data_IF_305378657877
#
_entry.id   IF_305378657877
#
_cell.length_a   1.000
_cell.length_b   1.000
_cell.length_c   1.000
_cell.angle_alpha   90.00
_cell.angle_beta   90.00
_cell.angle_gamma   90.00
#
_symmetry.space_group_name_H-M   'P 1'
#
loop_
_entity.id
_entity.type
_entity.pdbx_description
1 polymer ?
#
# COMPACT_ATOMS: atom_id res chain seq x y z
N UNK A 1 -3.96 0.90 -7.81
CA UNK A 1 -4.46 1.73 -8.58
C UNK A 1 -3.85 2.08 -9.86
N UNK A 2 -4.29 1.82 -11.49
CA UNK A 2 -3.64 2.22 -12.65
C UNK A 2 -4.68 3.64 -12.94
N UNK A 3 -3.68 4.05 -13.49
CA UNK A 3 -3.98 5.77 -13.50
C UNK A 3 -4.18 5.22 -15.76
N UNK A 4 -5.04 6.44 -16.24
CA UNK A 4 -5.65 6.54 -17.74
C UNK A 4 -3.84 6.90 -18.24
N UNK A 5 -3.41 5.97 -19.14
CA UNK A 5 -2.55 6.42 -19.89
C UNK A 5 -3.30 7.76 -20.89
N UNK A 6 -2.01 9.01 -20.39
CA UNK A 6 -2.32 10.15 -21.64
C UNK A 6 -1.54 9.99 -23.12
N UNK A 7 -2.50 9.44 -23.70
CA UNK A 7 -1.86 9.72 -25.25
C UNK A 7 -1.54 10.89 -25.25
N UNK A 8 0.00 11.29 -25.96
CA UNK A 8 -0.16 12.92 -26.19
C UNK A 8 -1.30 13.42 -26.90
N UNK A 9 -1.41 14.20 -26.25
CA UNK A 9 -2.77 14.98 -26.93
C UNK A 9 -2.26 15.64 -28.59
N UNK A 10 -3.16 14.27 -29.89
CA UNK A 10 -2.94 14.57 -30.77
C UNK A 10 -4.07 15.65 -30.83
N UNK A 11 -3.25 17.05 -31.21
CA UNK A 11 -4.09 18.48 -30.86
C UNK A 11 -5.17 18.34 -30.85
N UNK A 12 -6.23 19.13 -29.98
CA UNK A 12 -7.27 20.00 -30.20
C UNK A 12 -7.26 20.28 -31.55
N UNK A 13 -8.58 19.74 -32.39
CA UNK A 13 -8.88 19.22 -33.50
C UNK A 13 -10.31 18.58 -32.86
N UNK A 14 -11.03 18.79 -32.09
CA UNK A 14 -12.91 18.47 -32.49
C UNK A 14 -12.70 17.80 -33.44
N UNK A 15 -12.45 16.09 -32.97
CA UNK A 15 -13.10 14.77 -34.07
C UNK A 15 -14.34 14.86 -33.48
N UNK A 16 -15.16 15.68 -34.43
CA UNK A 16 -16.55 15.46 -34.62
C UNK A 16 -17.06 14.09 -34.95
N UNK A 17 -16.18 13.54 -34.69
CA UNK A 17 -17.21 12.16 -35.35
C UNK A 17 -18.16 11.92 -34.32
N UNK A 18 -19.38 11.58 -34.24
CA UNK A 18 -20.41 11.28 -33.85
C UNK A 18 -20.34 10.21 -32.61
N UNK A 19 -19.13 9.00 -33.09
CA UNK A 19 -18.92 8.08 -32.56
C UNK A 19 -18.30 8.30 -31.13
N UNK A 20 -17.54 9.47 -30.90
CA UNK A 20 -16.39 9.63 -29.98
C UNK A 20 -17.63 10.54 -28.75
N UNK A 21 -18.56 10.71 -29.21
CA UNK A 21 -19.25 11.37 -28.29
C UNK A 21 -20.09 10.47 -27.59
N UNK A 22 -20.45 9.53 -28.36
CA UNK A 22 -21.54 8.34 -27.63
C UNK A 22 -20.67 7.06 -27.48
N UNK A 23 -19.47 7.37 -27.67
CA UNK A 23 -18.51 5.98 -27.02
C UNK A 23 -17.24 6.93 -26.62
N UNK A 24 -16.99 6.39 -25.66
CA UNK A 24 -15.48 6.93 -24.84
C UNK A 24 -14.40 5.42 -24.77
N UNK A 25 -13.32 5.77 -25.47
CA UNK A 25 -12.47 4.34 -24.53
C UNK A 25 -11.23 4.64 -23.83
N UNK A 26 -11.53 3.86 -22.41
CA UNK A 26 -10.25 4.25 -21.55
C UNK A 26 -9.07 3.00 -21.92
N UNK A 27 -7.64 3.09 -22.00
CA UNK A 27 -6.55 2.82 -21.91
C UNK A 27 -6.15 2.62 -20.70
N UNK A 28 -5.37 1.66 -20.17
CA UNK A 28 -4.83 1.46 -18.59
C UNK A 28 -3.56 0.53 -19.18
N UNK A 29 -2.40 0.64 -18.82
CA UNK A 29 -1.32 0.10 -18.99
C UNK A 29 -1.59 -0.75 -17.36
N UNK A 30 -1.66 -2.29 -17.50
CA UNK A 30 -1.26 -3.06 -16.72
C UNK A 30 -0.04 -3.73 -16.62
N UNK A 31 0.74 -3.72 -17.35
CA UNK A 31 2.33 -4.27 -17.01
C UNK A 31 2.84 -4.26 -15.96
N UNK A 32 2.75 -3.74 -15.24
CA UNK A 32 3.53 -3.57 -13.52
C UNK A 32 2.45 -5.06 -12.65
N UNK A 33 1.04 -5.05 -12.90
CA UNK A 33 0.54 -6.44 -12.30
C UNK A 33 1.49 -7.15 -11.80
N UNK A 34 1.83 -7.46 -10.94
CA UNK A 34 2.84 -9.24 -11.04
C UNK A 34 2.09 -10.22 -11.08
N UNK A 35 2.37 -11.28 -11.90
CA UNK A 35 1.89 -12.26 -12.16
C UNK A 35 2.31 -13.37 -10.50
N UNK A 36 2.70 -12.95 -9.73
CA UNK A 36 2.70 -13.77 -8.22
C UNK A 36 1.63 -13.38 -7.68
N UNK A 37 1.11 -12.15 -7.66
CA UNK A 37 -0.54 -11.96 -7.16
C UNK A 37 -1.30 -11.98 -7.17
N UNK A 38 -2.40 -12.91 -7.23
CA UNK A 38 -4.01 -13.48 -7.20
C UNK A 38 -4.66 -12.36 -7.46
N UNK A 39 -5.31 -12.12 -8.51
CA UNK A 39 -6.34 -10.72 -8.60
C UNK A 39 -7.57 -11.21 -8.23
N UNK A 40 -7.95 -10.78 -7.21
CA UNK A 40 -9.22 -10.70 -6.76
C UNK A 40 -10.70 -9.86 -7.52
N UNK A 41 -10.14 -8.83 -8.05
CA UNK A 41 -11.36 -8.00 -8.78
C UNK A 41 -10.63 -7.01 -8.98
N UNK A 42 -11.22 -6.42 -10.08
CA UNK A 42 -10.86 -5.08 -10.46
C UNK A 42 -12.22 -3.99 -11.03
N UNK A 43 -12.27 -2.33 -10.79
CA UNK A 43 -13.31 -1.74 -10.66
C UNK A 43 -12.50 -0.54 -11.56
N UNK A 44 -13.46 0.25 -12.22
CA UNK A 44 -13.75 0.93 -13.27
C UNK A 44 -14.36 1.92 -12.67
N UNK A 45 -13.42 3.43 -12.44
CA UNK A 45 -14.02 4.08 -11.52
C UNK A 45 -14.00 5.86 -12.50
N UNK A 46 -15.15 6.15 -12.80
CA UNK A 46 -15.58 7.88 -13.90
C UNK A 46 -16.13 8.47 -12.79
N UNK A 47 -15.17 9.67 -13.42
CA UNK A 47 -16.08 10.75 -12.33
C UNK A 47 -17.00 11.52 -13.31
N UNK A 48 -18.12 11.76 -12.86
CA UNK A 48 -19.43 12.00 -13.55
C UNK A 48 -19.79 13.85 -12.97
N UNK A 49 -19.27 14.62 -13.95
CA UNK A 49 -19.39 15.99 -13.44
C UNK A 49 -20.76 16.75 -13.18
N UNK A 50 -21.49 17.56 -12.23
CA UNK A 50 -22.66 17.87 -11.76
C UNK A 50 -23.20 18.50 -13.42
N UNK A 51 -24.18 18.16 -13.52
CA UNK A 51 -24.55 18.77 -15.06
C UNK A 51 -24.60 20.63 -14.65
N UNK A 52 -23.98 21.06 -15.26
CA UNK A 52 -23.47 22.19 -15.41
C UNK A 52 -24.64 23.21 -15.73
N UNK A 53 -25.62 22.84 -16.52
CA UNK A 53 -26.70 23.88 -17.28
C UNK A 53 -27.99 23.64 -16.74
N UNK A 54 -28.93 24.53 -16.36
CA UNK A 54 -30.64 24.21 -16.26
C UNK A 54 -31.13 24.01 -17.55
N UNK A 55 -30.66 24.22 -18.89
CA UNK A 55 -31.43 24.10 -19.98
C UNK A 55 -31.39 22.48 -20.35
N UNK A 56 -31.13 21.72 -19.44
CA UNK A 56 -30.56 19.95 -19.66
C UNK A 56 -31.94 19.48 -19.22
N UNK A 57 -32.97 20.14 -18.79
CA UNK A 57 -34.43 19.78 -18.30
C UNK A 57 -35.57 19.08 -19.46
N UNK A 58 -34.52 18.43 -20.82
CA UNK A 58 -36.05 18.22 -21.48
C UNK A 58 -35.68 16.13 -21.46
N UNK A 59 -34.57 15.85 -20.82
CA UNK A 59 -34.44 14.16 -21.12
C UNK A 59 -35.08 13.80 -19.79
N UNK A 60 -36.54 13.53 -19.80
CA UNK A 60 -37.24 12.49 -18.42
C UNK A 60 -37.05 11.22 -19.27
N UNK A 61 -35.93 10.30 -18.57
CA UNK A 61 -35.68 8.82 -18.64
C UNK A 61 -34.44 8.36 -18.04
N UNK A 62 -34.54 7.29 -17.98
CA UNK A 62 -33.69 6.43 -17.51
C UNK A 62 -32.25 6.15 -18.38
N UNK A 63 -30.96 6.65 -18.27
CA UNK A 63 -30.08 6.08 -19.09
C UNK A 63 -29.39 5.10 -18.15
N UNK A 64 -28.72 4.35 -19.16
CA UNK A 64 -27.87 2.99 -19.09
C UNK A 64 -26.72 3.12 -19.22
N UNK A 65 -25.82 3.27 -18.51
CA UNK A 65 -24.57 3.38 -19.13
C UNK A 65 -24.06 1.65 -19.22
N UNK A 66 -23.41 1.50 -19.98
CA UNK A 66 -22.87 -0.05 -20.60
C UNK A 66 -21.18 0.09 -20.24
N UNK A 67 -20.42 -1.19 -19.60
CA UNK A 67 -19.14 -0.89 -20.20
C UNK A 67 -18.59 -2.36 -20.49
N UNK A 68 -18.15 -2.27 -21.65
CA UNK A 68 -17.54 -3.64 -22.38
C UNK A 68 -15.88 -3.71 -22.77
N UNK A 69 -15.60 -4.59 -22.97
CA UNK A 69 -14.04 -4.63 -23.61
C UNK A 69 -14.00 -4.44 -25.11
N UNK A 70 -13.14 -3.41 -25.20
CA UNK A 70 -13.13 -2.93 -26.75
C UNK A 70 -13.00 -3.84 -27.93
N UNK A 71 -12.53 -4.96 -27.76
CA UNK A 71 -12.70 -5.90 -28.53
C UNK A 71 -13.47 -7.10 -28.58
N UNK A 72 -14.55 -7.28 -27.12
CA UNK A 72 -15.31 -8.41 -27.47
C UNK A 72 -16.63 -7.82 -27.02
N UNK A 73 -17.04 -6.81 -27.08
CA UNK A 73 -18.89 -5.50 -27.03
C UNK A 73 -19.45 -6.71 -25.79
N UNK A 74 -18.64 -7.74 -25.48
CA UNK A 74 -19.89 -8.23 -24.05
C UNK A 74 -19.61 -6.97 -22.75
N UNK A 75 -21.16 -6.92 -22.91
CA UNK A 75 -21.08 -6.30 -21.29
C UNK A 75 -20.25 -6.50 -20.32
N UNK A 76 -19.41 -6.28 -19.77
CA UNK A 76 -18.87 -6.14 -18.05
C UNK A 76 -20.19 -6.34 -16.96
N UNK A 77 -20.55 -4.69 -17.08
CA UNK A 77 -21.43 -4.07 -16.20
C UNK A 77 -22.04 -2.80 -16.69
N UNK A 78 -22.81 -2.61 -15.98
CA UNK A 78 -24.00 -1.80 -16.26
C UNK A 78 -24.44 -0.81 -15.33
N UNK A 79 -24.42 0.48 -15.04
CA UNK A 79 -25.27 1.31 -13.92
C UNK A 79 -26.17 2.12 -14.86
N UNK A 80 -27.14 2.00 -14.33
CA UNK A 80 -28.75 2.81 -14.76
C UNK A 80 -28.46 4.50 -13.57
N UNK A 81 -28.81 5.29 -14.64
CA UNK A 81 -28.47 6.96 -13.91
C UNK A 81 -30.07 6.89 -13.66
N UNK A 82 -30.67 7.97 -13.11
CA UNK A 82 -31.68 8.82 -13.12
C UNK A 82 -31.15 10.07 -13.85
N UNK A 83 -31.67 10.11 -14.77
CA UNK A 83 -31.58 12.01 -15.85
C UNK A 83 -31.87 13.01 -14.46
N UNK A 84 -32.94 12.58 -13.67
CA UNK A 84 -33.38 13.69 -12.90
C UNK A 84 -32.69 13.81 -11.11
N UNK A 85 -31.87 13.07 -10.81
CA UNK A 85 -31.19 12.91 -9.89
C UNK A 85 -29.81 13.67 -10.58
N UNK A 86 -30.10 14.95 -9.61
CA UNK A 86 -28.74 15.50 -9.69
C UNK A 86 -27.52 14.99 -8.77
N UNK A 87 -26.11 15.44 -9.64
CA UNK A 87 -24.88 14.17 -8.90
C UNK A 87 -24.67 14.84 -7.06
N UNK A 88 -24.92 14.29 -6.08
CA UNK A 88 -24.95 14.62 -5.06
C UNK A 88 -23.62 15.59 -4.57
N UNK A 89 -24.64 17.08 -4.52
CA UNK A 89 -23.27 18.40 -3.85
C UNK A 89 -22.93 18.11 -3.20
N UNK A 90 -21.28 17.65 -2.89
CA UNK A 90 -20.42 17.60 -1.92
C UNK A 90 -19.96 18.98 -0.64
N UNK A 91 -20.53 18.97 0.46
CA UNK A 91 -20.15 19.85 0.88
C UNK A 91 -18.87 20.39 0.76
N UNK A 92 -17.59 21.25 0.45
CA UNK A 92 -16.66 21.46 -0.02
C UNK A 92 -16.11 21.89 -1.89
N UNK A 93 -17.30 22.31 -2.74
CA UNK A 93 -16.88 22.70 -3.46
C UNK A 93 -16.15 21.72 -4.85
N UNK A 94 -17.41 21.37 -5.55
CA UNK A 94 -16.73 20.16 -6.67
C UNK A 94 -18.15 19.69 -6.70
N UNK A 95 -19.12 19.65 -7.54
CA UNK A 95 -20.46 19.08 -8.13
C UNK A 95 -20.08 17.79 -9.07
N UNK A 96 -19.95 16.89 -8.16
CA UNK A 96 -19.62 15.64 -8.96
C UNK A 96 -19.71 14.60 -8.35
N UNK A 97 -19.63 13.04 -8.82
CA UNK A 97 -19.82 11.70 -8.34
C UNK A 97 -18.72 10.90 -8.90
N UNK A 98 -19.26 9.71 -8.27
CA UNK A 98 -18.06 8.32 -9.13
C UNK A 98 -19.05 7.41 -9.50
N UNK A 99 -18.71 6.73 -10.60
CA UNK A 99 -19.88 5.74 -10.94
C UNK A 99 -18.68 4.96 -11.11
N UNK A 100 -18.77 3.62 -10.70
CA UNK A 100 -18.15 2.58 -10.16
C UNK A 100 -18.78 1.65 -11.31
N UNK A 101 -17.77 0.96 -12.07
CA UNK A 101 -17.86 -0.53 -12.54
C UNK A 101 -17.01 -1.72 -12.57
N UNK A 102 -18.06 -2.88 -12.58
CA UNK A 102 -17.20 -4.53 -12.10
C UNK A 102 -16.44 -4.30 -13.44
N UNK A 103 -15.33 -4.67 -13.34
CA UNK A 103 -14.24 -5.10 -14.48
C UNK A 103 -14.02 -6.51 -14.04
N UNK A 104 -13.92 -6.90 -13.31
CA UNK A 104 -12.81 -8.05 -13.21
C UNK A 104 -13.15 -9.06 -14.09
N UNK A 105 -13.93 -9.48 -15.07
CA UNK A 105 -13.98 -10.17 -16.26
C UNK A 105 -13.02 -9.74 -17.27
N UNK A 106 -12.54 -8.59 -17.13
CA UNK A 106 -12.01 -8.14 -18.06
C UNK A 106 -10.45 -8.25 -18.09
N UNK A 107 -10.36 -8.57 -16.86
CA UNK A 107 -8.67 -9.09 -16.58
C UNK A 107 -8.78 -10.71 -16.38
N UNK A 108 -7.99 -11.50 -17.44
CA UNK A 108 -7.73 -12.62 -17.72
C UNK A 108 -6.91 -13.23 -16.27
N UNK A 109 -7.34 -14.26 -15.63
CA UNK A 109 -6.04 -15.02 -14.62
C UNK A 109 -4.89 -14.92 -15.16
N UNK A 110 -4.06 -14.38 -13.95
CA UNK A 110 -2.79 -13.96 -14.04
C UNK A 110 -1.38 -15.46 -14.98
N UNK A 111 -2.46 -16.62 -14.75
CA UNK A 111 -1.76 -17.63 -15.14
C UNK A 111 -2.45 -17.62 -16.75
N UNK A 112 -1.66 -17.61 -17.83
CA UNK A 112 -2.02 -17.96 -18.79
C UNK A 112 -0.78 -17.22 -19.69
N UNK A 113 -1.44 -17.51 -21.05
CA UNK A 113 -0.07 -17.05 -22.22
C UNK A 113 0.17 -15.85 -22.32
N UNK A 114 -0.93 -14.41 -21.96
CA UNK A 114 -1.12 -13.22 -22.34
C UNK A 114 0.18 -12.17 -22.06
N UNK A 115 1.19 -13.06 -21.88
CA UNK A 115 2.45 -11.66 -21.79
C UNK A 115 2.67 -10.97 -22.78
N UNK A 116 1.47 -10.91 -23.53
CA UNK A 116 1.92 -9.57 -24.41
C UNK A 116 0.90 -8.60 -24.87
N UNK A 117 -0.25 -8.65 -23.78
CA UNK A 117 -1.36 -7.38 -23.63
C UNK A 117 -0.99 -6.84 -22.67
N UNK A 118 0.11 -6.03 -22.64
CA UNK A 118 -0.14 -5.22 -21.73
C UNK A 118 -0.70 -3.62 -21.24
N UNK A 119 -1.93 -3.47 -22.61
CA UNK A 119 -2.83 -3.12 -22.04
C UNK A 119 -4.41 -3.42 -21.86
N UNK A 120 -5.38 -2.80 -21.14
CA UNK A 120 -6.51 -2.95 -21.00
C UNK A 120 -7.45 -2.32 -21.72
N UNK A 121 -8.08 -2.44 -22.53
CA UNK A 121 -9.24 -1.30 -23.38
C UNK A 121 -10.24 -1.79 -23.13
N UNK A 122 -10.79 -0.28 -22.45
CA UNK A 122 -12.99 0.10 -21.98
C UNK A 122 -13.11 0.59 -22.97
N UNK A 123 -14.82 0.38 -23.26
CA UNK A 123 -15.10 0.87 -23.85
C UNK A 123 -16.39 1.07 -22.68
N UNK A 124 -16.76 2.56 -22.98
CA UNK A 124 -18.10 2.97 -22.18
C UNK A 124 -19.23 3.74 -23.21
N UNK A 125 -20.37 3.43 -22.91
CA UNK A 125 -21.11 4.22 -23.90
C UNK A 125 -22.87 4.32 -22.81
N UNK A 126 -23.56 4.74 -22.88
CA UNK A 126 -24.76 5.23 -22.69
C UNK A 126 -25.71 4.76 -23.83
N UNK A 127 -26.86 4.11 -23.08
CA UNK A 127 -28.50 3.72 -24.03
C UNK A 127 -29.44 4.39 -23.33
N UNK A 128 -30.03 5.08 -23.73
CA UNK A 128 -31.80 5.65 -23.67
C UNK A 128 -32.53 4.59 -24.01
N UNK A 129 -33.56 4.35 -23.70
CA UNK A 129 -35.02 3.95 -24.49
C UNK A 129 -36.11 4.56 -23.70
N UNK A 130 -37.27 5.40 -24.05
CA UNK A 130 -38.67 5.60 -24.26
C UNK A 130 -39.61 3.93 -23.94
N UNK A 131 -40.29 3.73 -23.12
CA UNK A 131 -41.35 2.78 -23.07
C UNK A 131 -42.19 2.58 -24.86
N UNK A 132 -41.86 3.54 -25.59
CA UNK A 132 -42.06 3.43 -27.35
C UNK A 132 -41.43 3.06 -27.75
N UNK A 133 -39.93 2.46 -27.72
CA UNK A 133 -39.35 1.97 -28.82
C UNK A 133 -38.71 0.98 -28.59
N UNK A 134 -38.59 -0.60 -29.18
CA UNK A 134 -37.92 -1.38 -29.27
C UNK A 134 -36.17 -2.02 -29.20
N UNK A 135 -35.32 -0.70 -29.48
CA UNK A 135 -34.16 -0.82 -29.95
C UNK A 135 -33.57 0.41 -29.21
N UNK A 136 -32.48 0.11 -28.02
CA UNK A 136 -31.56 1.18 -27.49
C UNK A 136 -30.88 2.04 -28.16
N UNK A 137 -31.23 3.19 -27.70
CA UNK A 137 -30.41 4.10 -28.81
C UNK A 137 -29.59 4.92 -27.92
N UNK A 138 -27.99 4.89 -28.75
CA UNK A 138 -26.77 5.62 -27.83
C UNK A 138 -26.98 7.19 -27.91
N UNK A 139 -26.81 7.21 -26.46
CA UNK A 139 -26.70 8.59 -26.18
C UNK A 139 -25.53 9.54 -26.11
N UNK A 140 -25.27 11.00 -26.10
CA UNK A 140 -24.70 11.06 -25.76
C UNK A 140 -23.86 11.20 -24.60
N UNK A 141 -22.57 11.46 -23.80
CA UNK A 141 -21.86 10.84 -22.81
C UNK A 141 -21.99 12.85 -22.11
N UNK A 142 -21.56 13.87 -22.79
CA UNK A 142 -21.26 15.13 -22.47
C UNK A 142 -22.41 15.64 -21.56
N UNK A 143 -23.71 15.47 -21.70
CA UNK A 143 -24.85 15.83 -21.02
C UNK A 143 -24.92 15.27 -20.38
N UNK A 144 -24.74 13.76 -19.91
CA UNK A 144 -24.28 13.16 -18.58
C UNK A 144 -23.39 12.99 -17.41
N UNK A 145 -22.90 14.32 -18.10
CA UNK A 145 -21.40 14.44 -16.78
C UNK A 145 -20.31 14.10 -17.48
N UNK A 146 -20.40 12.84 -18.55
CA UNK A 146 -18.80 11.85 -18.21
C UNK A 146 -17.84 12.81 -19.58
N UNK A 147 -18.38 13.77 -20.20
CA UNK A 147 -17.36 14.56 -20.60
C UNK A 147 -15.59 14.81 -20.27
N UNK A 148 -15.02 14.53 -21.31
CA UNK A 148 -13.58 14.61 -21.07
C UNK A 148 -12.78 16.09 -20.81
N UNK A 149 -13.28 16.82 -21.59
CA UNK A 149 -12.78 18.44 -21.44
C UNK A 149 -12.44 19.01 -20.03
N UNK A 150 -11.59 19.66 -20.00
CA UNK A 150 -10.96 20.28 -18.84
C UNK A 150 -10.91 19.75 -17.44
N UNK A 151 -10.47 18.21 -17.27
CA UNK A 151 -10.76 17.55 -16.37
C UNK A 151 -9.43 17.52 -15.45
N UNK A 152 -9.25 17.95 -14.48
CA UNK A 152 -8.12 18.19 -13.60
C UNK A 152 -7.77 16.42 -13.26
N UNK A 153 -6.45 16.18 -13.21
CA UNK A 153 -5.90 15.49 -12.75
C UNK A 153 -6.52 14.09 -12.13
N UNK A 154 -6.95 14.71 -10.53
CA UNK A 154 -8.12 14.16 -9.97
C UNK A 154 -9.03 13.39 -10.41
N UNK A 155 -9.97 14.01 -11.42
CA UNK A 155 -11.23 13.63 -12.00
C UNK A 155 -11.16 12.62 -13.68
N UNK A 156 -9.83 12.27 -13.95
CA UNK A 156 -8.92 11.47 -14.59
C UNK A 156 -9.89 9.70 -13.98
N UNK A 157 -10.54 8.93 -15.55
CA UNK A 157 -10.37 7.81 -14.70
C UNK A 157 -9.25 6.69 -14.50
N UNK A 158 -9.90 6.15 -13.32
CA UNK A 158 -8.90 5.22 -12.54
C UNK A 158 -9.31 3.47 -12.61
N UNK A 159 -8.68 2.87 -12.69
CA UNK A 159 -8.36 1.72 -12.47
C UNK A 159 -8.20 0.91 -10.89
N UNK A 160 -9.14 0.58 -10.48
CA UNK A 160 -9.10 0.17 -9.13
C UNK A 160 -8.59 -1.36 -9.25
N UNK A 161 -7.37 -2.12 -9.14
CA UNK A 161 -7.04 -3.52 -9.22
C UNK A 161 -7.16 -3.95 -7.37
N UNK A 162 -7.71 -5.25 -7.13
CA UNK A 162 -7.57 -5.78 -5.87
C UNK A 162 -7.00 -6.94 -6.16
N UNK A 163 -5.71 -7.18 -5.49
CA UNK A 163 -4.97 -8.28 -5.41
C UNK A 163 -4.73 -8.68 -4.45
N UNK A 164 -4.67 -10.54 -3.84
CA UNK A 164 -3.77 -11.10 -2.88
C UNK A 164 -2.56 -11.34 -3.07
N UNK A 165 -1.42 -10.97 -2.10
CA UNK A 165 0.08 -11.26 -2.52
C UNK A 165 0.10 -12.55 -1.54
N UNK A 166 0.58 -13.79 -2.02
CA UNK A 166 1.27 -14.69 -0.71
C UNK A 166 2.46 -13.84 -0.30
N UNK A 167 2.67 -14.27 1.22
CA UNK A 167 3.38 -13.43 2.03
C UNK A 167 5.10 -13.02 1.59
N UNK A 168 4.75 -11.57 0.87
CA UNK A 168 6.40 -11.09 0.83
C UNK A 168 6.56 -10.07 1.57
N UNK A 169 8.24 -10.26 1.69
CA UNK A 169 8.87 -9.37 2.63
C UNK A 169 8.78 -7.94 2.08
N UNK A 170 8.73 -6.91 2.57
CA UNK A 170 8.32 -5.11 2.01
C UNK A 170 10.17 -5.51 1.16
N UNK A 171 11.20 -6.46 2.32
CA UNK A 171 12.57 -5.70 1.67
C UNK A 171 12.81 -7.11 0.38
N UNK A 172 12.05 -7.86 0.03
CA UNK A 172 12.04 -8.60 -1.27
C UNK A 172 11.00 -7.50 -2.60
N UNK A 173 10.15 -6.76 -2.82
CA UNK A 173 9.71 -5.88 -3.31
C UNK A 173 10.63 -4.66 -3.25
N UNK A 174 11.08 -4.17 -2.36
CA UNK A 174 12.45 -3.01 -2.61
C UNK A 174 13.16 -3.24 -3.31
N UNK A 175 13.59 -4.59 -3.53
CA UNK A 175 15.33 -4.89 -4.45
C UNK A 175 14.79 -5.34 -5.67
N UNK A 176 13.81 -5.25 -6.16
CA UNK A 176 13.00 -4.97 -7.58
C UNK A 176 12.70 -3.78 -7.72
N UNK A 177 12.83 -2.59 -7.22
CA UNK A 177 12.46 -1.36 -7.87
C UNK A 177 13.97 -0.78 -8.12
N UNK A 178 13.99 -0.20 -9.36
CA UNK A 178 15.19 0.82 -9.83
C UNK A 178 15.45 2.14 -9.21
N UNK A 179 14.57 2.43 -8.37
CA UNK A 179 14.60 4.10 -7.56
C UNK A 179 15.45 3.50 -5.64
N UNK A 180 15.14 2.44 -5.12
CA UNK A 180 15.64 1.98 -3.75
C UNK A 180 17.34 2.26 -4.03
N UNK A 181 17.72 3.41 -3.78
CA UNK A 181 19.41 3.44 -2.84
C UNK A 181 20.21 2.14 -2.27
N UNK A 182 20.43 0.90 -3.13
CA UNK A 182 21.25 -0.09 -2.20
C UNK A 182 21.21 0.00 -0.80
N UNK A 183 20.50 -0.35 0.35
CA UNK A 183 21.07 -0.03 1.39
C UNK A 183 22.88 -0.09 1.47
N UNK A 184 23.23 0.52 2.30
CA UNK A 184 25.07 0.44 2.11
C UNK A 184 25.29 -0.78 2.36
N UNK A 185 26.00 -1.41 1.61
CA UNK A 185 26.52 -2.50 1.68
C UNK A 185 26.69 -2.84 3.15
N UNK A 186 26.74 -3.53 3.89
CA UNK A 186 27.18 -3.99 5.11
C UNK A 186 28.70 -4.86 4.96
N UNK A 187 29.50 -4.13 5.75
CA UNK A 187 31.33 -3.69 5.79
C UNK A 187 31.16 -5.53 5.19
N UNK A 188 31.91 -5.86 4.05
CA UNK A 188 32.28 -7.13 3.72
C UNK A 188 33.76 -7.60 4.23
N UNK A 189 33.52 -7.55 5.76
CA UNK A 189 34.90 -8.50 6.00
C UNK A 189 33.86 -9.08 7.72
N UNK A 190 33.16 -9.24 7.43
CA UNK A 190 32.84 -10.71 8.83
C UNK A 190 31.97 -11.99 8.38
N UNK A 191 33.31 -11.95 7.37
CA UNK A 191 33.76 -13.72 7.27
C UNK A 191 34.76 -13.72 8.26
N UNK A 192 34.59 -14.43 9.19
CA UNK A 192 35.60 -14.58 10.49
C UNK A 192 36.18 -14.16 11.39
N UNK A 193 34.87 -13.56 12.41
CA UNK A 193 36.34 -13.34 13.58
C UNK A 193 34.90 -14.29 14.82
N UNK A 194 35.85 -14.70 15.48
CA UNK A 194 35.41 -15.74 16.80
C UNK A 194 34.30 -14.33 17.54
N UNK A 195 33.79 -14.64 18.51
CA UNK A 195 32.49 -14.24 19.30
C UNK A 195 32.74 -13.54 20.31
N UNK A 196 34.31 -13.37 21.01
CA UNK A 196 34.80 -12.26 21.97
C UNK A 196 35.19 -11.39 21.36
N UNK A 197 34.46 -10.35 20.35
CA UNK A 197 35.14 -9.10 20.34
C UNK A 197 34.31 -7.99 19.92
N UNK A 198 32.71 -7.75 20.54
CA UNK A 198 31.85 -6.97 20.07
C UNK A 198 31.73 -6.13 21.11
N UNK A 199 32.63 -4.90 21.41
CA UNK A 199 32.36 -3.62 21.86
C UNK A 199 31.22 -3.11 21.05
N UNK A 200 30.33 -1.94 22.08
CA UNK A 200 29.90 -0.86 21.00
C UNK A 200 30.11 -0.13 20.22
N UNK A 201 29.66 -0.15 19.47
CA UNK A 201 29.82 0.81 17.86
C UNK A 201 28.99 2.42 18.97
N UNK A 202 29.73 2.99 19.40
CA UNK A 202 29.26 4.71 19.77
C UNK A 202 29.33 5.46 18.95
N UNK A 203 27.85 5.91 18.56
CA UNK A 203 27.73 7.44 17.96
C UNK A 203 28.54 8.22 18.21
N UNK A 204 29.54 8.74 17.94
CA UNK A 204 29.89 9.92 18.66
C UNK A 204 28.73 11.37 18.87
N UNK A 205 28.75 11.61 20.32
CA UNK A 205 28.07 13.32 20.48
C UNK A 205 29.47 13.67 21.06
N UNK A 206 30.16 14.90 20.68
CA UNK A 206 30.70 15.34 21.40
C UNK A 206 30.75 16.00 23.04
N UNK A 207 31.24 15.44 23.91
CA UNK A 207 31.43 16.18 24.84
C UNK A 207 33.01 16.50 25.65
N UNK A 208 33.36 17.18 25.85
CA UNK A 208 34.44 17.84 26.15
C UNK A 208 35.16 17.54 27.18
N UNK A 209 36.64 16.83 27.47
CA UNK A 209 37.50 16.30 27.73
C UNK A 209 37.70 17.13 29.36
N UNK A 210 37.36 15.80 30.84
CA UNK A 210 38.30 16.76 31.67
C UNK A 210 39.13 15.39 32.38
N UNK A 211 40.50 15.23 32.89
CA UNK A 211 41.36 14.82 32.66
C UNK A 211 41.22 13.47 33.85
N UNK A 212 41.47 12.55 33.40
CA UNK A 212 41.35 11.14 35.12
C UNK A 212 42.74 11.66 36.14
N UNK A 213 42.06 11.73 36.95
CA UNK A 213 42.64 11.30 38.59
C UNK A 213 42.72 9.95 39.15
N UNK A 214 43.65 9.22 39.19
CA UNK A 214 43.64 7.58 39.88
C UNK A 214 42.95 7.49 41.27
N UNK A 215 42.59 6.35 42.29
CA UNK A 215 42.84 5.86 42.72
C UNK A 215 42.67 6.17 44.12
N UNK A 216 41.32 5.48 44.40
CA UNK A 216 41.65 5.03 46.22
C UNK A 216 40.28 4.49 46.62
N UNK A 217 41.05 3.14 46.70
CA UNK A 217 39.51 2.06 47.91
C UNK A 217 39.13 2.71 48.71
N UNK A 218 37.76 2.86 49.25
CA UNK A 218 37.23 2.99 50.25
C UNK A 218 36.17 2.11 50.31
N UNK A 219 35.59 1.50 51.18
CA UNK A 219 34.23 0.41 51.49
C UNK A 219 32.99 1.75 51.93
N UNK A 220 31.90 1.74 50.79
CA UNK A 220 31.14 1.66 51.37
C UNK A 220 29.99 2.86 50.79
N UNK A 221 29.52 2.18 49.37
CA UNK A 221 27.66 2.60 49.62
C UNK A 221 27.33 1.64 48.65
N UNK A 222 25.76 1.12 48.90
CA UNK A 222 25.29 0.56 48.15
C UNK A 222 24.81 1.20 46.72
N UNK A 223 26.06 1.03 45.52
CA UNK A 223 25.24 1.68 44.43
C UNK A 223 24.32 0.48 44.00
N UNK A 224 23.29 0.88 43.21
CA UNK A 224 21.59 0.23 42.59
C UNK A 224 22.88 -0.74 41.49
N UNK A 225 22.93 -1.63 41.52
CA UNK A 225 22.81 -2.47 40.28
C UNK A 225 21.66 -2.34 39.45
N UNK A 226 22.28 -1.22 38.23
CA UNK A 226 21.26 -1.05 37.13
C UNK A 226 20.40 -2.67 37.23
N UNK A 227 19.06 -2.18 37.93
CA UNK A 227 18.31 -3.51 37.52
C UNK A 227 18.28 -4.30 36.26
N UNK A 228 18.55 -5.35 35.68
CA UNK A 228 18.63 -5.91 34.65
C UNK A 228 16.95 -5.82 34.32
N UNK A 229 16.80 -5.02 33.05
CA UNK A 229 15.32 -4.42 32.89
C UNK A 229 14.61 -6.03 32.31
N UNK A 230 13.76 -6.29 32.90
CA UNK A 230 13.10 -7.39 32.23
C UNK A 230 13.16 -7.40 30.59
N UNK A 231 12.58 -8.65 29.94
CA UNK A 231 11.96 -8.50 28.63
C UNK A 231 10.58 -7.87 28.71
N UNK A 232 10.55 -6.64 27.96
CA UNK A 232 9.85 -5.74 27.88
C UNK A 232 9.86 -5.30 26.19
N UNK A 233 8.44 -4.40 26.28
CA UNK A 233 8.81 -3.71 24.83
C UNK A 233 9.17 -2.48 25.01
N UNK A 234 9.68 -2.02 23.57
CA UNK A 234 10.47 -0.39 23.77
C UNK A 234 10.16 0.26 22.70
N UNK A 235 10.25 1.65 22.74
CA UNK A 235 9.91 2.08 21.94
C UNK A 235 10.68 2.28 20.85
N UNK A 236 10.49 1.97 19.66
CA UNK A 236 11.10 1.95 18.49
C UNK A 236 10.57 3.15 17.16
N UNK A 237 10.83 4.45 16.39
CA UNK A 237 10.55 4.72 15.54
C UNK A 237 11.38 5.04 14.40
N UNK A 238 10.19 4.52 13.47
CA UNK A 238 11.06 4.61 12.28
C UNK A 238 10.90 5.11 11.21
N UNK A 239 11.26 6.08 10.84
CA UNK A 239 11.40 7.25 10.05
C UNK A 239 11.88 6.69 8.26
N UNK A 240 10.93 6.74 7.53
CA UNK A 240 11.37 6.39 6.26
C UNK A 240 12.31 7.18 4.97
N UNK A 241 12.46 8.68 5.71
CA UNK A 241 13.07 9.63 5.23
C UNK A 241 14.24 9.18 6.02
N UNK A 242 14.39 8.70 7.00
CA UNK A 242 16.12 8.40 7.40
C UNK A 242 16.39 7.12 6.48
N UNK A 243 15.65 6.38 5.87
CA UNK A 243 16.29 5.16 5.11
C UNK A 243 16.25 5.58 3.63
N UNK A 244 15.84 6.75 3.11
CA UNK A 244 15.64 7.26 2.22
C UNK A 244 14.65 6.91 1.14
N UNK A 245 13.34 6.33 1.57
CA UNK A 245 12.36 5.97 1.10
C UNK A 245 11.17 6.71 1.03
N UNK A 246 11.38 7.78 1.33
CA UNK A 246 10.40 8.89 1.49
C UNK A 246 9.90 9.05 -0.06
N UNK A 247 10.65 8.97 -1.60
CA UNK A 247 10.26 9.36 -2.66
C UNK A 247 9.36 8.61 -3.23
N UNK A 248 9.17 7.42 -2.79
CA UNK A 248 8.09 7.00 -3.46
C UNK A 248 7.33 6.22 -1.88
N UNK A 249 7.52 6.04 -1.21
CA UNK A 249 6.24 5.92 -0.13
C UNK A 249 5.78 6.91 -0.07
N UNK A 250 4.45 7.48 -0.25
CA UNK A 250 3.51 8.21 0.12
C UNK A 250 2.95 8.42 1.30
N UNK A 251 2.43 7.19 2.24
CA UNK A 251 2.22 7.36 3.45
C UNK A 251 2.10 6.12 4.27
N UNK A 252 2.15 5.63 5.71
CA UNK A 252 2.67 7.08 6.40
C UNK A 252 4.23 6.78 5.75
N UNK A 253 4.84 8.58 6.34
CA UNK A 253 6.21 8.49 5.99
C UNK A 253 7.02 8.33 7.88
N UNK A 254 6.37 7.61 8.48
CA UNK A 254 6.77 7.27 9.65
C UNK A 254 6.27 6.05 10.88
N UNK A 255 6.71 5.74 11.68
CA UNK A 255 5.41 4.57 12.33
C UNK A 255 6.23 4.09 13.67
N UNK A 256 5.59 3.74 14.87
CA UNK A 256 6.42 3.06 15.62
C UNK A 256 6.28 1.56 15.79
N UNK A 257 7.77 1.32 15.53
CA UNK A 257 8.00 -0.52 15.26
C UNK A 257 7.97 -0.80 16.24
N UNK A 258 8.56 -0.64 17.50
CA UNK A 258 9.02 -1.02 18.80
C UNK A 258 9.37 -2.40 18.86
N UNK A 259 10.68 -2.57 19.36
CA UNK A 259 11.75 -3.58 19.86
C UNK A 259 11.46 -4.48 21.28
N UNK A 260 11.92 -5.63 20.96
CA UNK A 260 11.95 -6.35 22.20
C UNK A 260 12.96 -6.34 22.95
N UNK A 261 13.20 -5.84 23.96
CA UNK A 261 15.02 -5.58 24.99
C UNK A 261 14.79 -5.87 26.49
N UNK A 262 15.81 -6.72 27.03
CA UNK A 262 15.35 -7.34 28.59
C UNK A 262 16.28 -8.52 28.38
N UNK A 263 16.05 -8.80 30.24
CA UNK A 263 16.63 -10.37 29.89
C UNK A 263 14.97 -11.14 30.43
N UNK A 264 15.70 -12.42 30.11
CA UNK A 264 14.60 -13.42 31.02
C UNK A 264 15.49 -14.24 31.38
N UNK A 265 14.76 -14.21 32.98
CA UNK A 265 15.28 -14.92 34.35
C UNK A 265 14.29 -15.50 35.24
N UNK A 266 14.90 -16.68 35.47
CA UNK A 266 14.10 -17.58 36.27
C UNK A 266 13.48 -16.70 37.50
N UNK A 267 11.93 -16.75 38.18
CA UNK A 267 10.98 -17.09 37.21
C UNK A 267 10.31 -16.92 35.86
N UNK A 268 9.55 -17.01 35.15
CA UNK A 268 9.23 -16.28 33.64
C UNK A 268 7.42 -16.32 34.46
N UNK A 269 7.54 -15.01 33.97
CA UNK A 269 6.00 -14.14 34.23
C UNK A 269 5.26 -14.52 33.27
N UNK A 270 4.12 -15.02 33.71
CA UNK A 270 3.18 -15.90 32.66
C UNK A 270 2.56 -15.02 31.94
N UNK A 271 2.67 -13.54 31.75
CA UNK A 271 2.44 -12.59 30.30
C UNK A 271 3.38 -12.51 29.60
N UNK A 272 4.81 -13.37 29.81
CA UNK A 272 5.64 -13.67 28.19
C UNK A 272 4.90 -14.29 27.43
N UNK A 273 4.25 -15.36 27.95
CA UNK A 273 3.23 -16.62 26.93
C UNK A 273 4.85 -17.22 26.61
N UNK A 274 5.42 -17.48 27.70
CA UNK A 274 6.63 -18.56 27.36
C UNK A 274 6.37 -19.79 27.31
N UNK A 275 7.24 -20.53 26.12
CA UNK A 275 7.12 -21.63 25.98
C UNK A 275 7.53 -22.57 26.60
N UNK A 276 7.13 -24.48 27.35
CA UNK A 276 8.04 -24.86 28.05
C UNK A 276 9.08 -25.16 27.92
N UNK A 277 10.18 -24.99 26.47
CA UNK A 277 11.62 -24.91 26.25
C UNK A 277 11.92 -23.68 26.59
N UNK A 278 11.55 -22.50 26.70
CA UNK A 278 12.08 -21.31 27.57
C UNK A 278 11.98 -21.29 28.90
N UNK A 279 10.62 -22.01 29.15
CA UNK A 279 10.66 -22.21 30.87
C UNK A 279 11.82 -23.36 31.54
N UNK A 280 11.78 -24.13 30.76
CA UNK A 280 13.40 -25.17 31.10
C UNK A 280 14.54 -24.72 30.61
N UNK A 281 15.04 -24.03 29.61
CA UNK A 281 16.27 -23.20 29.27
C UNK A 281 16.69 -22.16 30.29
N UNK A 282 15.51 -21.46 30.61
CA UNK A 282 15.87 -20.19 31.81
C UNK A 282 15.74 -20.87 33.06
N UNK A 283 15.47 -21.95 33.38
CA UNK A 283 15.57 -22.24 34.81
C UNK A 283 16.96 -23.49 34.68
N UNK A 284 17.90 -23.98 33.75
CA UNK A 284 19.12 -24.61 33.48
C UNK A 284 20.08 -23.64 33.69
N UNK A 285 19.51 -22.39 32.68
CA UNK A 285 20.63 -20.99 33.07
C UNK A 285 20.55 -20.67 34.10
N UNK A 286 19.82 -20.59 34.74
CA UNK A 286 19.44 -20.21 36.22
C UNK A 286 20.82 -20.73 37.61
N UNK A 287 20.45 -21.88 37.13
CA UNK A 287 21.63 -22.95 37.77
C UNK A 287 23.07 -23.46 37.75
N UNK A 288 23.01 -22.91 36.11
CA UNK A 288 24.45 -22.98 35.51
C UNK A 288 24.62 -22.18 34.03
N UNK A 289 24.95 -20.81 34.11
CA UNK A 289 24.43 -19.73 33.09
C UNK A 289 26.29 -20.28 32.40
N UNK A 290 26.71 -21.06 32.84
CA UNK A 290 28.38 -20.87 32.44
C UNK A 290 28.15 -22.48 30.90
N UNK A 291 27.12 -23.19 31.09
CA UNK A 291 26.65 -24.64 30.60
C UNK A 291 25.53 -24.35 29.82
N UNK A 292 24.31 -23.37 30.11
CA UNK A 292 22.91 -22.96 29.49
C UNK A 292 22.96 -21.91 29.16
N UNK A 293 22.56 -21.68 27.94
CA UNK A 293 22.07 -19.63 27.37
C UNK A 293 20.95 -19.42 27.72
N UNK A 294 21.07 -18.10 28.22
CA UNK A 294 19.53 -17.32 28.49
C UNK A 294 18.49 -17.51 27.44
N UNK A 295 17.02 -17.86 27.82
CA UNK A 295 16.61 -17.05 26.81
C UNK A 295 16.30 -16.11 26.32
N UNK A 296 15.80 -16.00 24.57
CA UNK A 296 16.03 -14.67 24.35
C UNK A 296 14.66 -13.48 24.66
N UNK A 297 14.55 -12.20 24.39
CA UNK A 297 13.17 -11.39 24.69
C UNK A 297 13.20 -11.09 23.12
N UNK A 298 12.16 -11.57 23.17
CA UNK A 298 11.88 -11.61 21.14
C UNK A 298 10.20 -11.05 20.69
N UNK A 299 9.86 -10.81 20.25
CA UNK A 299 8.70 -10.30 19.63
C UNK A 299 7.92 -11.67 19.78
N UNK A 300 6.09 -11.46 20.40
CA UNK A 300 5.20 -12.63 20.68
C UNK A 300 4.15 -12.37 20.10
N UNK A 301 3.65 -11.39 19.53
CA UNK A 301 2.37 -10.70 18.20
C UNK A 301 3.42 -9.63 17.73
N UNK A 302 2.87 -9.83 16.28
CA UNK A 302 3.38 -8.69 15.52
C UNK A 302 2.22 -8.09 15.11
N UNK A 303 1.90 -6.99 14.42
CA UNK A 303 0.65 -6.38 13.84
C UNK A 303 1.49 -5.66 12.17
N UNK A 304 0.14 -5.98 11.59
CA UNK A 304 0.97 -4.78 10.48
C UNK A 304 0.59 -3.65 10.17
N UNK A 305 1.26 -3.13 8.99
CA UNK A 305 0.88 -1.93 8.58
C UNK A 305 0.52 -1.75 7.38
N UNK A 306 -0.46 -0.47 7.00
CA UNK A 306 -0.50 -0.50 5.70
C UNK A 306 0.44 0.99 5.12
N UNK A 307 0.62 0.41 3.88
CA UNK A 307 1.64 1.41 3.12
C UNK A 307 1.02 1.66 1.82
N UNK A 308 1.17 2.86 1.32
CA UNK A 308 0.71 3.96 0.07
C UNK A 308 2.07 4.21 -0.53
N UNK A 309 2.67 3.72 -1.60
CA UNK A 309 3.01 3.98 -2.70
C UNK A 309 3.24 4.01 -4.06
N UNK A 310 4.27 4.66 -4.58
CA UNK A 310 4.19 4.56 -6.25
C UNK A 310 5.19 3.23 -6.54
N UNK A 311 4.88 3.08 -7.58
CA UNK A 311 5.58 1.57 -8.31
C UNK A 311 5.94 2.33 -9.18
N UNK A 312 7.05 1.20 -9.88
CA UNK A 312 7.55 1.87 -11.22
C UNK A 312 7.28 2.23 -12.25
N UNK A 313 6.02 1.84 -12.49
CA UNK A 313 5.17 2.16 -13.58
C UNK A 313 4.09 3.31 -12.99
N UNK A 314 4.60 4.14 -12.28
CA UNK A 314 3.67 5.48 -11.73
C UNK A 314 2.40 5.34 -11.25
N UNK A 315 2.29 3.59 -10.69
CA UNK A 315 1.10 3.40 -9.83
C UNK A 315 1.21 3.50 -8.69
N UNK A 316 -0.47 3.86 -8.07
CA UNK A 316 -0.54 4.36 -7.03
C UNK A 316 -0.75 2.57 -6.11
N UNK A 317 -0.47 2.45 -5.42
CA UNK A 317 -0.12 0.92 -4.63
C UNK A 317 -1.11 1.26 -2.97
N UNK A 318 -1.77 0.65 -2.73
CA UNK A 318 -1.96 0.36 -1.59
C UNK A 318 -1.87 -0.64 -1.11
N UNK A 319 -1.00 -1.29 -0.10
CA UNK A 319 -0.28 -2.50 0.11
C UNK A 319 -0.57 -2.73 2.19
N UNK A 320 -1.18 -3.83 2.59
CA UNK A 320 -0.99 -4.23 3.93
C UNK A 320 0.13 -5.31 4.24
N UNK A 321 1.37 -4.84 5.08
CA UNK A 321 2.81 -5.68 5.09
C UNK A 321 2.50 -5.79 7.03
N UNK A 322 2.40 -7.30 6.88
CA UNK A 322 2.53 -8.43 8.23
C UNK A 322 4.26 -8.17 8.67
N UNK A 323 3.65 -8.17 9.89
CA UNK A 323 4.92 -8.57 10.78
C UNK A 323 5.84 -7.08 11.23
N UNK A 324 5.20 -6.09 11.45
CA UNK A 324 5.77 -4.80 10.81
C UNK A 324 5.91 -4.17 11.83
N UNK A 325 4.89 -4.56 13.12
CA UNK A 325 4.97 -3.73 14.31
C UNK A 325 4.88 -4.78 15.52
N UNK A 326 5.63 -4.24 16.40
CA UNK A 326 5.82 -5.10 17.80
C UNK A 326 4.61 -5.08 19.01
N UNK A 327 3.42 -5.99 18.62
CA UNK A 327 2.34 -5.54 19.78
C UNK A 327 2.78 -6.24 21.58
N UNK A 328 3.18 -7.13 21.49
CA UNK A 328 3.60 -8.12 22.70
C UNK A 328 5.00 -8.95 22.33
N UNK A 329 5.64 -8.79 23.54
CA UNK A 329 7.08 -9.39 23.75
C UNK A 329 7.00 -10.26 24.59
N UNK A 330 8.14 -11.83 24.56
CA UNK A 330 7.89 -12.73 24.78
C UNK A 330 9.39 -13.65 25.61
N UNK A 331 9.15 -14.58 26.14
CA UNK A 331 10.63 -15.10 26.10
C UNK A 331 10.66 -16.36 25.21
N UNK A 332 11.40 -16.77 24.45
CA UNK A 332 11.96 -17.89 23.64
C UNK A 332 13.07 -18.40 23.49
#
# INVERSE_FOLDING_TARGET
MVREKEEPERANRDDLSPSALRRQKYLFDVSTLSDKEELVGAELRLFRKAAGDPFSKAQTGLARLQVSPCLSGRRLDSRTLDLQEAAPVRPGGGGGDWEVFDVGQALPPLRGPWKKRQQLCLELRAVGGTRSQPHPQLLDLRPLGLGRGARAQQEKALLVVFSKSRRKNLFAELRQEPGARPLPPLPHNAAALPWEAAGPVQLRLQARRMKRAAYNHRHGKRHGKKARLRCTKKALHVNFKDLGWDDWIIAPLEYEAYHCEGVCDFPLRSHLEPTNHAIIQTLMNSMDPAATPPSCCVPAKLTPISILYTDAGNNVVYKQYEDMVVESCGCR
#
